data_IF_107063961387
#
_entry.id   IF_107063961387
#
_cell.length_a   1.000
_cell.length_b   1.000
_cell.length_c   1.000
_cell.angle_alpha   90.00
_cell.angle_beta   90.00
_cell.angle_gamma   90.00
#
_symmetry.space_group_name_H-M   'P 1'
#
loop_
_entity.id
_entity.type
_entity.pdbx_description
1 polymer ?
#
# COMPACT_ATOMS: atom_id res chain seq x y z
N UNK A 1 21.18 -5.82 19.93
CA UNK A 1 20.32 -5.70 19.36
C UNK A 1 19.33 -5.85 20.21
N UNK A 2 18.25 -5.12 20.89
CA UNK A 2 17.24 -5.01 21.67
C UNK A 2 16.21 -6.17 21.03
N UNK A 3 15.83 -7.35 21.84
CA UNK A 3 14.78 -7.70 21.14
C UNK A 3 13.75 -6.86 20.91
N UNK A 4 12.57 -7.34 19.86
CA UNK A 4 11.50 -6.66 19.49
C UNK A 4 10.73 -7.53 20.43
N UNK A 5 10.16 -6.47 21.71
CA UNK A 5 8.81 -6.60 22.37
C UNK A 5 7.71 -7.42 21.42
N UNK A 6 7.27 -8.37 21.77
CA UNK A 6 6.33 -9.51 21.28
C UNK A 6 4.81 -8.83 21.78
N UNK A 7 4.96 -8.23 23.04
CA UNK A 7 3.48 -7.85 23.65
C UNK A 7 2.78 -7.18 23.05
N UNK A 8 3.68 -6.46 22.40
CA UNK A 8 3.72 -5.11 21.41
C UNK A 8 2.41 -5.18 20.30
N UNK A 9 2.83 -6.74 19.82
CA UNK A 9 2.03 -7.24 18.43
C UNK A 9 0.83 -7.97 18.69
N UNK A 10 -0.01 -7.87 18.39
CA UNK A 10 -1.86 -8.35 18.11
C UNK A 10 -1.50 -9.42 17.64
N UNK A 11 -2.38 -10.51 18.34
CA UNK A 11 -2.38 -11.75 18.33
C UNK A 11 -3.29 -11.81 16.93
N UNK A 12 -4.24 -11.17 16.80
CA UNK A 12 -5.04 -11.09 15.65
C UNK A 12 -5.38 -9.86 15.23
N UNK A 13 -5.71 -9.71 14.27
CA UNK A 13 -6.62 -8.22 13.48
C UNK A 13 -7.45 -7.64 14.50
N UNK A 14 -7.22 -6.80 15.28
CA UNK A 14 -8.30 -6.41 16.02
C UNK A 14 -9.31 -5.46 15.53
N UNK A 15 -10.59 -5.94 15.93
CA UNK A 15 -11.70 -5.94 15.24
C UNK A 15 -12.09 -4.16 15.46
N UNK A 16 -11.67 -3.18 16.11
CA UNK A 16 -12.12 -1.97 16.48
C UNK A 16 -10.64 -0.71 16.33
N UNK A 17 -9.94 -0.17 16.19
CA UNK A 17 -8.62 0.76 16.04
C UNK A 17 -8.30 0.98 18.15
N UNK A 18 -6.89 0.60 17.87
CA UNK A 18 -6.54 0.40 19.45
C UNK A 18 -5.78 1.79 19.95
N UNK A 19 -5.81 2.69 18.81
CA UNK A 19 -5.15 3.99 18.84
C UNK A 19 -3.60 3.42 19.34
N UNK A 20 -3.01 2.34 18.96
CA UNK A 20 -1.43 1.82 19.09
C UNK A 20 -1.18 2.07 17.40
N UNK A 21 0.34 2.80 17.19
CA UNK A 21 0.39 2.76 16.16
C UNK A 21 2.17 2.36 16.03
N UNK A 22 2.30 1.47 14.52
CA UNK A 22 3.95 1.51 14.19
C UNK A 22 4.23 2.29 13.76
N UNK A 23 5.07 2.93 13.60
CA UNK A 23 6.20 4.36 12.44
C UNK A 23 7.17 3.21 11.78
N UNK A 24 7.16 3.66 10.76
CA UNK A 24 8.19 2.79 9.53
C UNK A 24 8.80 3.83 8.90
N UNK A 25 10.18 4.06 8.96
CA UNK A 25 10.47 4.83 8.11
C UNK A 25 11.31 4.30 7.41
N UNK A 26 10.81 4.51 6.01
CA UNK A 26 11.80 3.63 5.04
C UNK A 26 12.87 4.83 4.06
N UNK A 27 13.67 4.71 3.90
CA UNK A 27 14.90 5.08 2.62
C UNK A 27 14.47 4.19 1.34
N UNK A 28 13.82 4.60 0.48
CA UNK A 28 14.04 4.15 -0.76
C UNK A 28 15.18 4.50 -2.18
N UNK A 29 15.86 3.69 -2.34
CA UNK A 29 17.02 3.94 -3.27
C UNK A 29 16.55 3.23 -4.96
N UNK A 30 16.64 4.56 -5.55
CA UNK A 30 16.11 3.87 -6.85
C UNK A 30 17.48 3.36 -7.95
N UNK A 31 17.32 2.30 -8.25
CA UNK A 31 18.39 1.70 -9.07
C UNK A 31 18.51 2.50 -10.48
N UNK A 32 17.29 2.92 -10.89
CA UNK A 32 17.37 3.47 -12.33
C UNK A 32 16.97 5.08 -12.41
N UNK A 33 16.60 5.77 -13.63
CA UNK A 33 16.10 6.75 -13.37
C UNK A 33 14.19 6.81 -12.99
N UNK A 34 13.88 7.11 -12.17
CA UNK A 34 12.35 7.01 -11.72
C UNK A 34 11.41 8.13 -12.71
N UNK A 35 10.47 7.63 -12.89
CA UNK A 35 9.30 8.76 -13.64
C UNK A 35 8.44 9.30 -12.99
N UNK A 36 8.22 10.21 -12.02
CA UNK A 36 6.89 10.57 -10.96
C UNK A 36 6.38 11.67 -12.07
N UNK A 37 5.84 11.09 -13.23
CA UNK A 37 4.84 12.16 -13.94
C UNK A 37 3.39 12.21 -13.79
N UNK A 38 2.62 13.33 -13.74
CA UNK A 38 1.17 13.43 -13.72
C UNK A 38 0.96 14.56 -14.42
N UNK A 39 0.02 13.80 -15.88
CA UNK A 39 -0.21 14.76 -16.71
C UNK A 39 0.93 15.91 -17.53
N UNK A 40 1.64 15.43 -17.69
CA UNK A 40 3.21 15.94 -18.04
C UNK A 40 4.16 17.21 -17.64
N UNK A 41 4.08 17.13 -15.86
CA UNK A 41 4.81 17.85 -15.07
C UNK A 41 5.28 16.68 -14.10
N UNK A 42 6.20 16.87 -13.41
CA UNK A 42 7.30 15.80 -12.71
C UNK A 42 6.73 16.73 -11.20
N UNK A 43 6.60 15.66 -10.48
CA UNK A 43 5.62 15.63 -9.40
C UNK A 43 6.26 16.41 -7.73
N UNK A 44 6.28 17.62 -7.84
CA UNK A 44 7.40 18.40 -6.99
C UNK A 44 6.84 19.08 -6.03
N UNK A 45 7.29 19.44 -4.50
CA UNK A 45 7.06 19.74 -3.50
C UNK A 45 7.72 21.19 -3.07
N UNK A 46 7.20 22.15 -2.56
CA UNK A 46 7.90 22.92 -1.47
C UNK A 46 8.41 22.95 -0.69
N UNK A 47 9.41 22.35 0.06
CA UNK A 47 9.46 22.28 1.59
C UNK A 47 10.61 22.87 2.20
N UNK A 48 10.39 22.94 3.61
CA UNK A 48 11.95 23.65 4.46
C UNK A 48 12.77 22.38 4.04
N UNK A 49 13.81 23.07 4.53
CA UNK A 49 15.39 22.33 4.04
C UNK A 49 15.38 21.38 5.15
N UNK A 50 15.61 22.02 6.33
CA UNK A 50 15.38 20.95 7.62
C UNK A 50 14.93 21.61 8.63
N UNK A 51 15.15 21.26 9.63
CA UNK A 51 14.74 21.72 11.66
C UNK A 51 15.52 23.30 11.59
N UNK A 52 17.04 23.12 11.42
CA UNK A 52 17.78 24.31 11.67
C UNK A 52 18.20 25.38 10.57
N UNK A 53 17.97 24.67 9.27
CA UNK A 53 17.94 25.53 8.26
C UNK A 53 16.15 25.39 7.56
N UNK A 54 15.56 26.60 7.43
CA UNK A 54 14.58 26.55 6.93
C UNK A 54 14.00 27.20 5.70
N UNK A 55 15.05 27.09 4.83
CA UNK A 55 15.52 27.31 3.24
C UNK A 55 14.23 26.66 2.61
N UNK A 56 13.42 27.06 1.42
CA UNK A 56 12.41 26.46 0.93
C UNK A 56 13.43 26.05 -0.42
N UNK A 57 12.93 24.64 -0.39
CA UNK A 57 13.98 23.93 -1.39
C UNK A 57 12.82 23.18 -2.05
N UNK A 58 13.44 22.98 -3.68
CA UNK A 58 12.21 21.85 -4.11
C UNK A 58 12.58 20.49 -4.23
N UNK A 59 11.65 19.78 -3.71
CA UNK A 59 12.02 18.23 -3.69
C UNK A 59 11.10 17.45 -4.64
N UNK A 60 11.49 16.46 -5.66
CA UNK A 60 10.89 15.23 -5.64
C UNK A 60 9.86 14.69 -5.01
N UNK A 61 8.42 14.17 -5.27
CA UNK A 61 7.91 13.62 -4.03
C UNK A 61 6.79 12.00 -4.83
N UNK A 62 6.74 11.10 -4.26
CA UNK A 62 5.75 10.29 -4.35
C UNK A 62 4.83 10.58 -3.56
N UNK A 63 3.85 10.84 -4.14
CA UNK A 63 2.31 10.50 -3.76
C UNK A 63 2.22 9.47 -3.12
N UNK A 64 1.16 9.25 -1.71
CA UNK A 64 0.86 7.79 -1.08
C UNK A 64 0.50 7.02 -2.06
N UNK A 65 -0.76 7.33 -3.11
CA UNK A 65 -0.85 6.13 -4.04
C UNK A 65 -0.29 5.77 -4.68
N UNK A 66 0.96 6.53 -5.21
CA UNK A 66 2.26 5.57 -6.13
C UNK A 66 3.22 4.99 -5.44
N UNK A 67 3.11 4.97 -4.02
CA UNK A 67 3.74 4.14 -2.86
C UNK A 67 3.39 2.81 -3.12
N UNK A 68 1.73 3.39 -2.22
CA UNK A 68 1.04 2.22 -1.59
C UNK A 68 0.38 0.50 -3.00
N UNK A 69 0.22 1.82 -4.01
CA UNK A 69 0.10 0.63 -5.42
C UNK A 69 1.23 -0.43 -6.16
N UNK A 70 2.64 -0.45 -6.12
CA UNK A 70 3.37 -1.78 -5.85
C UNK A 70 3.39 -2.28 -4.81
N UNK A 71 3.75 -1.98 -3.10
CA UNK A 71 3.48 -2.80 -2.41
C UNK A 71 1.83 -3.82 -2.83
N UNK A 72 0.89 -3.33 -2.95
CA UNK A 72 -0.32 -4.01 -2.89
C UNK A 72 -0.13 -4.94 -4.04
N UNK A 73 0.52 -4.57 -5.13
CA UNK A 73 0.87 -5.49 -6.46
C UNK A 73 1.59 -6.66 -5.42
N UNK A 74 2.92 -6.17 -5.02
CA UNK A 74 3.60 -7.16 -4.40
C UNK A 74 3.27 -8.02 -3.49
N UNK A 75 2.53 -7.76 -3.06
CA UNK A 75 1.46 -8.43 -2.14
C UNK A 75 0.50 -9.57 -2.68
N UNK A 76 -0.40 -8.92 -3.29
CA UNK A 76 -1.18 -10.53 -4.21
C UNK A 76 -0.23 -11.21 -5.17
N UNK A 77 0.69 -10.58 -5.53
CA UNK A 77 1.73 -11.95 -6.33
C UNK A 77 2.13 -12.90 -5.48
N UNK A 78 2.71 -11.95 -4.23
CA UNK A 78 3.41 -13.09 -3.53
C UNK A 78 2.18 -13.91 -3.05
N UNK A 79 0.49 -13.66 -2.72
CA UNK A 79 -0.18 -14.19 -2.27
C UNK A 79 -0.70 -15.68 -3.18
N UNK A 80 -0.69 -15.11 -5.08
CA UNK A 80 -0.83 -16.31 -5.98
C UNK A 80 0.94 -17.23 -5.81
N UNK A 81 1.94 -16.76 -5.30
CA UNK A 81 3.16 -17.58 -5.35
C UNK A 81 2.78 -18.27 -4.97
N UNK A 82 2.16 -18.49 -3.23
CA UNK A 82 1.77 -19.25 -2.17
C UNK A 82 0.53 -19.87 -2.73
N UNK A 83 -0.08 -19.92 -3.38
CA UNK A 83 -1.25 -20.37 -3.50
C UNK A 83 -2.19 -20.06 -3.05
N UNK A 84 -2.69 -19.22 -2.48
CA UNK A 84 -3.60 -18.14 -1.31
C UNK A 84 -4.83 -17.46 -1.74
N UNK A 85 -4.31 -17.06 -3.14
CA UNK A 85 -5.43 -16.51 -4.19
C UNK A 85 -4.99 -17.15 -5.76
N UNK A 86 -6.39 -17.00 -6.07
CA UNK A 86 -6.19 -17.40 -7.94
C UNK A 86 -4.92 -16.32 -8.84
N UNK A 87 -4.62 -17.45 -9.78
CA UNK A 87 -3.78 -16.40 -11.14
C UNK A 87 -4.75 -15.73 -12.17
N UNK A 88 -5.99 -16.36 -11.87
CA UNK A 88 -6.81 -15.52 -13.18
C UNK A 88 -7.36 -14.10 -12.46
N UNK A 89 -7.34 -13.88 -13.93
CA UNK A 89 -7.81 -12.24 -14.26
C UNK A 89 -9.37 -12.57 -14.58
N UNK A 90 -10.32 -11.84 -14.23
CA UNK A 90 -11.94 -12.00 -14.44
C UNK A 90 -12.39 -10.33 -15.11
N UNK A 91 -13.05 -10.33 -15.91
CA UNK A 91 -13.16 -8.90 -16.70
C UNK A 91 -14.40 -8.35 -14.93
N UNK A 92 -14.55 -7.37 -15.03
CA UNK A 92 -15.40 -6.36 -14.41
C UNK A 92 -16.98 -7.28 -14.28
N UNK A 93 -17.20 -7.56 -15.16
CA UNK A 93 -18.74 -8.61 -15.73
C UNK A 93 -18.99 -9.74 -14.58
N UNK A 94 -17.59 -10.43 -14.48
CA UNK A 94 -17.97 -11.34 -13.78
C UNK A 94 -18.41 -11.42 -12.47
N UNK A 95 -19.24 -12.35 -12.49
CA UNK A 95 -19.98 -12.75 -10.52
C UNK A 95 -18.76 -13.88 -9.88
N UNK A 96 -18.23 -14.71 -10.43
CA UNK A 96 -17.60 -15.40 -9.35
C UNK A 96 -16.64 -14.96 -8.36
N UNK A 97 -16.41 -15.37 -7.30
CA UNK A 97 -15.79 -14.90 -5.96
C UNK A 97 -14.30 -15.61 -6.02
N UNK A 98 -14.43 -17.11 -6.64
CA UNK A 98 -13.49 -18.12 -6.99
C UNK A 98 -13.21 -18.63 -8.09
N UNK A 99 -11.74 -19.08 -8.25
CA UNK A 99 -11.71 -20.30 -9.34
C UNK A 99 -12.14 -21.29 -9.43
N UNK A 100 -12.14 -22.24 -10.65
CA UNK A 100 -12.31 -23.67 -10.83
C UNK A 100 -11.91 -24.54 -9.22
N UNK A 101 -10.38 -24.06 -8.62
CA UNK A 101 -10.23 -24.63 -7.73
C UNK A 101 -10.34 -24.32 -6.69
N UNK A 102 -11.61 -23.28 -6.10
CA UNK A 102 -11.90 -22.73 -5.27
C UNK A 102 -10.61 -21.56 -4.40
N UNK A 103 -9.61 -21.53 -5.61
CA UNK A 103 -9.25 -20.01 -4.61
C UNK A 103 -9.95 -18.27 -4.88
N UNK A 104 -9.88 -17.84 -4.21
CA UNK A 104 -10.33 -16.55 -4.46
C UNK A 104 -9.95 -15.66 -5.47
N UNK A 105 -10.21 -14.93 -6.12
CA UNK A 105 -10.55 -14.03 -6.61
C UNK A 105 -9.94 -12.61 -6.58
N UNK A 106 -8.78 -11.89 -6.32
CA UNK A 106 -8.19 -10.73 -5.75
C UNK A 106 -7.23 -10.20 -6.73
N UNK A 107 -8.05 -8.99 -7.49
CA UNK A 107 -7.50 -8.32 -8.42
C UNK A 107 -7.52 -7.01 -7.94
N UNK A 108 -6.26 -6.12 -8.61
CA UNK A 108 -6.00 -4.73 -8.08
C UNK A 108 -6.79 -3.32 -8.67
N UNK A 109 -8.24 -2.97 -7.75
CA UNK A 109 -8.87 -2.30 -8.59
C UNK A 109 -10.10 -3.08 -9.34
N UNK A 110 -10.45 -4.28 -9.30
CA UNK A 110 -11.01 -5.16 -10.37
C UNK A 110 -11.97 -5.57 -9.24
N UNK A 111 -11.45 -6.58 -8.64
CA UNK A 111 -11.98 -7.15 -7.30
C UNK A 111 -11.52 -7.38 -6.25
N UNK A 112 -11.72 -7.48 -5.22
CA UNK A 112 -11.29 -7.69 -4.03
C UNK A 112 -11.99 -8.58 -3.18
N UNK A 113 -11.14 -9.51 -2.70
CA UNK A 113 -11.48 -9.94 -1.91
C UNK A 113 -10.82 -9.34 -0.61
N UNK A 114 -12.47 -9.55 0.21
CA UNK A 114 -12.46 -8.94 1.68
C UNK A 114 -11.96 -9.52 2.78
N UNK A 115 -11.26 -10.53 2.62
CA UNK A 115 -10.02 -11.62 3.83
C UNK A 115 -9.12 -11.47 3.65
N UNK A 116 -8.43 -10.98 2.61
CA UNK A 116 -6.86 -11.44 2.32
C UNK A 116 -5.87 -10.25 3.09
N UNK A 117 -4.78 -10.58 3.41
CA UNK A 117 -4.18 -9.36 4.14
C UNK A 117 -3.63 -8.37 3.39
N UNK A 118 -3.73 -8.16 2.18
CA UNK A 118 -4.02 -7.09 0.96
C UNK A 118 -4.99 -6.14 1.16
N UNK A 119 -6.33 -6.61 1.27
CA UNK A 119 -7.37 -6.30 1.91
C UNK A 119 -7.47 -5.92 2.69
N UNK A 120 -7.16 -6.25 3.89
CA UNK A 120 -7.34 -6.26 5.55
C UNK A 120 -6.47 -4.87 5.87
N UNK A 121 -5.15 -5.17 5.08
CA UNK A 121 -3.87 -4.06 5.86
C UNK A 121 -4.47 -2.62 4.75
N UNK A 122 -4.52 -2.75 3.74
CA UNK A 122 -4.78 -1.51 2.29
C UNK A 122 -6.03 -1.46 2.20
N UNK A 123 -7.18 -1.96 2.71
CA UNK A 123 -8.61 -1.30 2.92
C UNK A 123 -8.69 -2.15 1.32
N UNK A 124 -10.19 -1.77 1.00
CA UNK A 124 -11.35 -1.85 -0.46
C UNK A 124 -12.44 -1.40 0.10
N UNK A 125 -13.32 -1.11 -1.38
CA UNK A 125 -14.57 -0.83 -1.37
C UNK A 125 -15.75 -1.12 -2.63
N UNK A 126 -16.37 -1.69 -2.05
CA UNK A 126 -16.94 -2.29 -2.92
C UNK A 126 -18.53 -1.77 -2.94
N UNK A 127 -18.97 -0.77 -4.12
CA UNK A 127 -19.92 -0.21 -4.03
C UNK A 127 -20.86 -0.16 -3.12
N UNK A 128 -22.28 -0.62 -2.84
CA UNK A 128 -23.11 -0.78 -2.36
C UNK A 128 -22.27 -1.93 -0.77
N UNK A 129 -21.71 -2.41 -1.21
CA UNK A 129 -21.59 -4.34 -0.45
C UNK A 129 -20.67 -3.04 0.89
N UNK A 130 -20.44 -2.89 0.81
CA UNK A 130 -19.71 -2.24 1.79
C UNK A 130 -17.60 -1.34 1.78
N UNK A 131 -16.83 -0.66 2.54
CA UNK A 131 -15.75 -0.57 2.62
C UNK A 131 -14.88 -0.97 3.74
N UNK A 132 -13.82 -0.79 3.19
CA UNK A 132 -12.80 -1.06 4.52
C UNK A 132 -11.74 0.01 4.59
N UNK A 133 -10.99 0.82 5.48
CA UNK A 133 -10.52 2.23 5.67
C UNK A 133 -9.26 0.95 5.56
N UNK A 134 -8.33 1.38 4.90
CA UNK A 134 -6.69 1.23 5.21
C UNK A 134 -6.09 1.17 6.29
N UNK A 135 -5.58 0.25 6.74
CA UNK A 135 -4.69 0.08 8.09
C UNK A 135 -2.91 0.84 7.91
N UNK A 136 -2.89 0.65 6.70
CA UNK A 136 -1.55 1.11 6.57
C UNK A 136 -1.37 2.71 6.19
N UNK A 137 -1.19 3.40 6.76
CA UNK A 137 -1.18 4.94 6.41
C UNK A 137 0.35 5.13 5.56
N UNK A 138 0.71 5.76 4.80
CA UNK A 138 1.81 6.66 4.06
C UNK A 138 1.90 7.89 4.02
N UNK A 139 2.67 8.46 4.37
CA UNK A 139 2.98 10.26 4.21
C UNK A 139 3.31 10.14 2.58
N UNK A 140 3.70 11.06 2.60
CA UNK A 140 4.46 11.80 0.86
C UNK A 140 5.54 11.39 1.05
N UNK A 141 6.37 10.71 0.13
CA UNK A 141 8.07 10.42 0.26
C UNK A 141 8.51 11.57 -0.56
N UNK A 142 9.50 12.08 0.00
CA UNK A 142 10.64 13.42 -0.65
C UNK A 142 12.05 12.54 -0.30
N UNK A 143 12.14 13.01 -1.95
CA UNK A 143 13.68 12.91 -2.00
C UNK A 143 14.63 13.73 -1.38
N UNK A 144 15.96 12.97 -0.75
CA UNK A 144 16.80 13.65 0.01
C UNK A 144 18.34 14.31 -1.28
N UNK A 145 18.10 13.94 -2.59
CA UNK A 145 18.93 14.32 -3.35
C UNK A 145 18.09 15.35 -3.70
N UNK A 146 18.48 16.98 -4.19
CA UNK A 146 18.37 17.38 -5.54
C UNK A 146 17.88 17.02 -6.59
#
# INVERSE_FOLDING_TARGET
MSMLNQDWFPQQVPPKPSGHYAHIVMLRITESYPLFYIVGELNTARVAAGATDSTVITRLTMFKRKQTTPERLVGRELLRRYGLISAEFTDSSDKRTEDEAGLPLDEYNVRFCQWTPDAIAYGYAIGDSGSERSKVLSDTCYSLTP
#
